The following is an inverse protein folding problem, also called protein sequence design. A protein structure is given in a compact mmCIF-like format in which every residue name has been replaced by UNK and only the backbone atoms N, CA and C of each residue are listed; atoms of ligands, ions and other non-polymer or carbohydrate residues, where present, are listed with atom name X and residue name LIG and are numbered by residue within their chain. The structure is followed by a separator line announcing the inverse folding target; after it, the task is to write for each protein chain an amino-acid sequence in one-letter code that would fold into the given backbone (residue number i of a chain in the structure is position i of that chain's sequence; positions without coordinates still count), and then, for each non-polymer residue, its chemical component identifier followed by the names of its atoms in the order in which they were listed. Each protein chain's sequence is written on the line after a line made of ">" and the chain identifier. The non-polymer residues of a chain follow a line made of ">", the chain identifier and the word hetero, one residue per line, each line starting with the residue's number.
data_IF_536070972519
#
_entry.id   IF_536070972519
#
_cell.length_a   1.000
_cell.length_b   1.000
_cell.length_c   1.000
_cell.angle_alpha   90.00
_cell.angle_beta   90.00
_cell.angle_gamma   90.00
#
_symmetry.space_group_name_H-M   'P 1'
#
loop_
_entity.id
_entity.type
_entity.pdbx_description
1 polymer ?
#
# COMPACT_ATOMS: atom_id res chain seq x y z
N UNK A 1 -31.44 -34.84 -55.49
CA UNK A 1 -30.43 -33.71 -55.25
C UNK A 1 -31.01 -33.87 -53.86
N UNK A 2 -29.53 -34.29 -52.94
CA UNK A 2 -29.44 -34.11 -51.61
C UNK A 2 -28.64 -32.34 -51.49
N UNK A 3 -29.73 -31.11 -50.80
CA UNK A 3 -28.92 -29.71 -51.00
C UNK A 3 -27.62 -30.24 -49.13
N UNK A 4 -26.69 -29.49 -49.52
CA UNK A 4 -25.93 -29.44 -48.03
C UNK A 4 -26.05 -28.05 -47.43
N UNK A 5 -26.30 -27.57 -46.34
CA UNK A 5 -26.84 -26.16 -46.02
C UNK A 5 -25.55 -26.59 -45.07
N UNK A 6 -24.44 -25.58 -45.36
CA UNK A 6 -23.21 -25.29 -45.09
C UNK A 6 -23.90 -23.83 -43.85
N UNK A 7 -23.37 -24.33 -42.73
CA UNK A 7 -23.64 -23.55 -41.64
C UNK A 7 -22.41 -22.89 -41.27
N UNK A 8 -22.00 -21.32 -41.91
CA UNK A 8 -21.13 -20.90 -41.46
C UNK A 8 -21.26 -20.44 -39.93
N UNK A 9 -20.35 -20.87 -39.42
CA UNK A 9 -20.24 -20.52 -37.79
C UNK A 9 -19.09 -18.93 -37.59
N UNK A 10 -20.25 -17.90 -37.69
CA UNK A 10 -18.77 -16.77 -37.19
C UNK A 10 -18.55 -16.76 -36.32
N UNK A 11 -17.10 -17.19 -35.90
CA UNK A 11 -16.80 -17.01 -34.70
C UNK A 11 -16.27 -15.60 -34.56
N UNK A 12 -17.17 -15.27 -33.68
CA UNK A 12 -16.70 -13.70 -33.01
C UNK A 12 -15.65 -13.73 -31.88
N UNK A 13 -14.66 -13.09 -32.49
CA UNK A 13 -13.21 -13.39 -31.00
C UNK A 13 -13.19 -11.70 -30.64
N UNK A 14 -14.18 -11.79 -29.80
CA UNK A 14 -14.03 -10.64 -28.39
C UNK A 14 -12.36 -10.60 -27.86
N UNK A 15 -12.06 -9.12 -28.26
CA UNK A 15 -10.94 -8.75 -27.80
C UNK A 15 -10.63 -8.74 -26.42
N UNK A 16 -10.14 -9.29 -25.24
CA UNK A 16 -10.06 -9.74 -24.10
C UNK A 16 -9.32 -8.27 -23.83
N UNK A 17 -9.95 -7.42 -23.24
CA UNK A 17 -9.66 -6.74 -22.76
C UNK A 17 -8.61 -6.72 -21.40
N UNK A 18 -7.69 -6.34 -21.80
CA UNK A 18 -6.90 -6.73 -20.81
C UNK A 18 -6.67 -5.12 -19.71
N UNK A 19 -7.72 -5.00 -18.85
CA UNK A 19 -7.90 -4.15 -17.74
C UNK A 19 -6.30 -3.71 -17.33
N UNK A 20 -5.63 -2.99 -17.39
CA UNK A 20 -4.86 -2.41 -16.70
C UNK A 20 -4.90 -2.17 -15.43
N UNK A 21 -4.34 -2.93 -14.41
CA UNK A 21 -4.95 -3.26 -13.15
C UNK A 21 -3.44 -1.94 -12.26
N UNK A 22 -4.39 -1.08 -11.71
CA UNK A 22 -3.54 -0.35 -10.71
C UNK A 22 -2.94 -0.67 -10.09
N UNK A 23 -1.68 -0.17 -9.53
CA UNK A 23 -0.67 -1.05 -8.26
C UNK A 23 -0.79 0.29 -7.45
N UNK A 24 -0.36 -0.06 -6.26
CA UNK A 24 -0.74 1.34 -5.22
C UNK A 24 0.71 1.09 -4.37
N UNK A 25 1.43 1.61 -4.06
CA UNK A 25 2.65 1.92 -3.23
C UNK A 25 3.01 2.88 -2.58
N UNK A 26 2.88 2.43 -0.76
CA UNK A 26 3.02 3.44 0.47
C UNK A 26 4.66 3.55 0.80
N UNK A 27 5.27 4.89 0.43
CA UNK A 27 6.35 5.32 0.46
C UNK A 27 6.34 5.90 1.51
N UNK A 28 7.79 5.40 2.38
CA UNK A 28 7.90 6.32 4.19
C UNK A 28 9.01 7.48 3.40
N UNK A 29 8.59 8.75 3.92
CA UNK A 29 9.53 10.13 3.46
C UNK A 29 9.74 10.28 4.86
N UNK A 30 11.13 9.82 5.73
CA UNK A 30 11.60 9.78 6.90
C UNK A 30 12.35 11.52 6.84
N UNK A 31 12.26 12.05 6.43
CA UNK A 31 12.78 14.24 6.64
C UNK A 31 11.29 14.49 6.40
N UNK A 32 10.48 14.33 6.29
CA UNK A 32 9.24 14.99 6.05
C UNK A 32 8.16 14.52 7.00
N UNK A 33 8.01 13.75 7.91
CA UNK A 33 6.90 12.56 8.36
C UNK A 33 5.75 12.57 7.38
N UNK A 34 6.14 11.88 6.22
CA UNK A 34 4.85 11.61 5.36
C UNK A 34 5.41 10.43 4.92
N UNK A 35 3.73 10.21 4.55
CA UNK A 35 4.09 8.49 3.62
C UNK A 35 3.34 9.28 2.20
N UNK A 36 4.11 8.63 1.05
CA UNK A 36 3.53 9.44 -0.19
C UNK A 36 2.63 7.47 -0.69
N UNK A 37 1.51 8.09 -1.08
CA UNK A 37 0.70 7.08 -1.50
C UNK A 37 0.97 7.01 -3.24
N UNK A 38 1.77 6.37 -3.91
CA UNK A 38 2.34 6.16 -5.13
C UNK A 38 1.13 5.53 -6.00
N UNK A 39 0.71 5.64 -7.20
CA UNK A 39 0.21 4.84 -8.12
C UNK A 39 0.98 4.60 -9.61
N UNK A 40 0.79 3.52 -9.62
CA UNK A 40 1.18 2.88 -11.22
C UNK A 40 0.05 2.23 -12.06
N UNK A 41 -0.36 3.05 -13.25
CA UNK A 41 -1.47 2.84 -13.77
C UNK A 41 -0.72 1.91 -15.19
N UNK A 42 -0.09 0.88 -15.04
CA UNK A 42 1.01 -0.01 -15.79
C UNK A 42 1.52 0.82 -16.88
N UNK A 43 1.85 2.05 -17.10
CA UNK A 43 2.67 2.78 -17.92
C UNK A 43 3.26 4.06 -17.17
N UNK A 44 2.53 4.76 -15.68
CA UNK A 44 3.30 5.73 -15.11
C UNK A 44 3.04 5.43 -13.84
N UNK A 45 3.65 5.99 -13.11
CA UNK A 45 3.66 5.76 -11.51
C UNK A 45 3.85 7.54 -11.39
N UNK A 46 3.13 7.62 -10.34
CA UNK A 46 2.65 9.72 -9.82
C UNK A 46 2.03 9.49 -8.24
N UNK A 47 2.44 10.36 -7.38
CA UNK A 47 1.93 10.50 -6.23
C UNK A 47 0.78 10.77 -6.18
N UNK A 48 -0.11 9.71 -5.96
CA UNK A 48 -2.05 10.03 -5.49
C UNK A 48 -2.07 10.71 -4.64
N UNK A 49 -1.47 10.72 -3.24
CA UNK A 49 -1.87 11.16 -2.10
C UNK A 49 -0.10 11.40 -0.95
N UNK A 50 -0.53 12.88 -0.48
CA UNK A 50 0.71 12.93 0.54
C UNK A 50 -0.23 12.63 1.80
N UNK A 51 0.25 11.72 2.98
CA UNK A 51 -0.22 11.37 4.39
C UNK A 51 0.71 12.14 5.65
N UNK A 52 0.17 12.90 6.18
CA UNK A 52 1.22 13.34 6.91
C UNK A 52 0.73 12.72 8.46
N UNK A 53 2.11 12.03 8.60
CA UNK A 53 2.11 11.48 9.98
C UNK A 53 2.90 11.59 11.10
N UNK A 54 2.93 10.91 12.05
CA UNK A 54 3.54 12.03 13.06
C UNK A 54 2.92 13.08 14.16
N UNK A 55 3.77 14.02 14.89
CA UNK A 55 3.06 14.89 15.68
C UNK A 55 3.95 16.50 14.78
N UNK A 56 3.89 16.37 13.90
CA UNK A 56 4.29 17.35 12.76
C UNK A 56 2.70 18.64 13.53
N UNK A 57 3.86 20.19 13.81
CA UNK A 57 5.19 20.52 13.29
C UNK A 57 5.84 20.32 14.52
N UNK A 58 5.54 19.54 15.41
CA UNK A 58 6.34 19.57 16.65
C UNK A 58 8.23 19.21 16.59
N UNK A 59 8.10 18.04 15.88
CA UNK A 59 9.16 17.46 15.89
C UNK A 59 9.15 16.47 15.02
N UNK A 60 10.16 16.17 14.01
CA UNK A 60 10.64 14.75 13.06
C UNK A 60 10.46 13.91 13.70
N UNK A 61 9.48 12.58 13.76
CA UNK A 61 9.63 11.67 14.12
C UNK A 61 10.08 10.25 13.44
N UNK A 62 9.89 10.82 12.20
CA UNK A 62 11.13 10.00 10.82
C UNK A 62 10.21 8.73 10.72
N UNK A 63 9.33 8.44 9.75
CA UNK A 63 8.85 7.09 9.54
C UNK A 63 9.56 6.79 8.51
N UNK A 64 9.73 4.98 8.99
CA UNK A 64 11.08 4.29 8.51
C UNK A 64 10.15 3.07 8.19
N UNK A 65 9.94 2.15 8.82
CA UNK A 65 9.24 0.79 8.25
C UNK A 65 8.07 0.89 7.86
N UNK A 66 7.83 0.00 6.81
CA UNK A 66 6.32 -0.11 6.19
C UNK A 66 6.09 -1.04 5.39
N UNK A 67 4.68 -1.73 6.02
CA UNK A 67 4.18 -2.86 5.58
C UNK A 67 2.85 -3.09 5.57
N UNK A 68 2.01 -3.61 4.94
CA UNK A 68 0.67 -3.85 4.89
C UNK A 68 0.31 -4.82 5.22
N UNK A 69 -0.86 -5.34 5.74
CA UNK A 69 -1.34 -6.40 5.93
C UNK A 69 -1.97 -7.75 5.16
N UNK A 70 -1.57 -9.24 5.46
CA UNK A 70 -1.96 -10.03 4.36
C UNK A 70 -3.59 -9.69 3.34
N UNK A 71 -4.44 -8.78 4.07
CA UNK A 71 -5.79 -8.80 3.46
C UNK A 71 -5.84 -7.25 2.76
N UNK A 72 -4.60 -6.51 3.38
CA UNK A 72 -4.82 -5.29 2.62
C UNK A 72 -5.69 -4.03 2.79
N UNK A 73 -5.77 -4.38 4.37
CA UNK A 73 -7.05 -3.95 4.86
C UNK A 73 -6.19 -2.32 5.64
N UNK A 74 -5.27 -2.85 6.45
CA UNK A 74 -4.23 -2.08 7.19
C UNK A 74 -2.80 -2.01 6.19
N UNK A 75 -2.30 -0.67 6.94
CA UNK A 75 -0.91 -0.50 6.80
C UNK A 75 -0.20 -0.13 7.72
N UNK A 76 1.22 -0.72 7.94
CA UNK A 76 1.61 -0.36 9.56
C UNK A 76 3.18 0.32 9.27
N UNK A 77 3.28 1.42 10.25
CA UNK A 77 4.12 2.34 9.88
C UNK A 77 5.17 2.68 11.50
N UNK A 78 6.42 2.42 11.50
CA UNK A 78 7.47 2.83 12.70
C UNK A 78 7.79 4.46 12.49
N UNK A 79 7.83 5.10 13.33
CA UNK A 79 8.27 6.42 13.35
C UNK A 79 9.27 5.96 14.84
N UNK A 80 10.70 6.52 13.91
CA UNK A 80 11.86 5.91 14.72
C UNK A 80 12.87 6.77 15.81
N UNK A 81 12.35 8.08 15.14
CA UNK A 81 13.14 9.38 15.53
C UNK A 81 11.93 10.28 16.58
N UNK A 82 12.69 11.59 17.07
CA UNK A 82 11.92 12.46 18.39
C UNK A 82 11.80 11.76 19.32
N UNK A 83 11.20 11.22 19.54
CA UNK A 83 11.36 10.80 21.33
C UNK A 83 12.32 9.62 21.94
N UNK A 84 12.59 9.19 22.61
CA UNK A 84 13.35 8.31 23.43
C UNK A 84 13.04 7.22 23.20
N UNK A 85 11.62 7.01 22.71
CA UNK A 85 11.11 5.64 22.28
C UNK A 85 10.73 5.34 21.00
N UNK A 86 10.59 4.77 19.93
CA UNK A 86 9.80 4.55 18.66
C UNK A 86 8.56 4.08 18.88
N UNK A 87 7.35 4.08 17.59
CA UNK A 87 6.49 3.67 18.12
C UNK A 87 5.82 2.97 16.26
N UNK A 88 4.68 2.15 16.82
CA UNK A 88 4.33 1.42 15.81
C UNK A 88 2.63 2.48 15.34
N UNK A 89 2.69 2.74 14.60
CA UNK A 89 1.10 3.44 14.04
C UNK A 89 0.15 2.15 13.04
N UNK A 90 -0.48 1.81 13.31
CA UNK A 90 -1.03 1.26 12.46
C UNK A 90 -2.78 2.44 11.74
N UNK A 91 -2.64 2.06 10.47
CA UNK A 91 -3.42 3.09 9.75
C UNK A 91 -4.32 2.12 8.33
N UNK A 92 -5.79 2.48 8.92
CA UNK A 92 -6.62 1.89 7.55
C UNK A 92 -6.53 2.22 6.17
N UNK A 93 -6.04 0.96 5.42
CA UNK A 93 -6.03 1.58 4.37
C UNK A 93 -7.15 2.20 3.39
N UNK A 94 -7.07 2.81 2.50
CA UNK A 94 -7.82 4.03 1.42
C UNK A 94 -8.43 5.15 1.98
N UNK A 95 -8.39 5.30 3.72
CA UNK A 95 -8.88 5.96 4.23
C UNK A 95 -7.89 7.18 5.00
N UNK A 96 -6.84 6.34 5.03
CA UNK A 96 -5.15 6.72 5.33
C UNK A 96 -5.67 7.07 6.73
N UNK A 97 -6.84 6.92 7.80
CA UNK A 97 -7.09 6.89 9.21
C UNK A 97 -5.84 6.08 9.96
N UNK A 98 -5.53 7.19 10.76
CA UNK A 98 -4.68 6.15 12.00
C UNK A 98 -5.60 5.76 12.94
N UNK A 99 -5.79 4.32 13.25
CA UNK A 99 -6.52 3.87 13.89
C UNK A 99 -6.06 2.49 15.53
N UNK A 100 -4.81 3.02 15.30
CA UNK A 100 -3.88 2.13 17.01
C UNK A 100 -2.72 2.91 16.89
N UNK A 101 -2.14 2.66 18.05
CA UNK A 101 -0.82 3.13 18.21
C UNK A 101 -0.15 2.55 19.26
N UNK A 102 1.06 1.94 18.85
CA UNK A 102 1.85 1.00 20.14
C UNK A 102 3.40 1.64 20.82
N UNK A 103 4.09 2.35 21.96
CA UNK A 103 5.30 2.48 21.92
C UNK A 103 6.23 0.82 21.84
N UNK A 104 7.29 1.36 20.79
CA UNK A 104 8.44 0.40 21.02
C UNK A 104 9.18 0.51 21.60
N UNK A 105 10.45 -0.54 21.08
CA UNK A 105 12.13 0.11 21.68
C UNK A 105 12.54 1.67 21.34
N UNK A 106 13.80 1.50 21.45
CA UNK A 106 14.89 2.35 20.83
C UNK A 106 14.85 2.28 18.87
N UNK A 107 14.62 2.71 18.31
CA UNK A 107 14.60 3.07 16.72
C UNK A 107 14.04 2.08 15.83
N UNK A 108 12.77 1.69 16.19
CA UNK A 108 12.60 0.91 15.16
C UNK A 108 12.39 1.09 13.73
N UNK A 109 13.78 0.51 13.20
CA UNK A 109 13.76 0.90 11.34
C UNK A 109 13.02 0.29 10.43
N UNK A 110 13.19 -0.95 10.65
CA UNK A 110 12.38 -1.96 9.77
C UNK A 110 11.29 -2.96 10.18
N UNK A 111 10.45 -3.26 9.41
CA UNK A 111 9.46 -4.18 9.63
C UNK A 111 9.10 -4.70 8.33
N UNK A 112 8.12 -6.25 8.96
CA UNK A 112 7.37 -7.07 7.93
C UNK A 112 6.58 -7.80 8.19
N UNK A 113 5.50 -8.46 7.69
CA UNK A 113 4.39 -9.22 8.50
C UNK A 113 4.52 -10.44 7.51
N UNK A 114 4.39 -11.37 8.53
CA UNK A 114 4.29 -12.73 7.91
C UNK A 114 2.59 -12.91 7.21
N UNK A 115 2.87 -13.45 5.63
CA UNK A 115 1.63 -13.71 5.11
C UNK A 115 0.89 -14.86 5.40
N UNK A 116 1.57 -15.68 6.04
CA UNK A 116 1.11 -17.25 6.52
C UNK A 116 0.67 -17.15 8.21
N UNK A 117 0.90 -16.45 9.24
CA UNK A 117 0.89 -16.02 10.28
C UNK A 117 -0.02 -14.75 10.72
N UNK A 118 0.27 -13.52 9.91
CA UNK A 118 -0.50 -12.49 9.68
C UNK A 118 0.65 -11.16 11.45
N UNK A 119 1.56 -12.27 11.93
CA UNK A 119 2.13 -11.74 12.80
C UNK A 119 2.99 -10.18 12.20
N UNK A 120 3.25 -9.48 12.52
CA UNK A 120 4.14 -8.55 12.63
C UNK A 120 5.82 -8.74 13.13
N UNK A 121 6.92 -8.29 12.66
CA UNK A 121 8.08 -8.39 13.37
C UNK A 121 8.97 -7.24 12.61
#
# INVERSE_FOLDING_TARGET
>A
MKSYFFQLILIITLPAQILARDYYVYCAAESEDEVALIRFDGKKAYVEKRIQVGVWPVEIEGPHGITISPEGDYWYLSMAHGTPYGHLYKYKTGTDEMVDKVELGLFPASMEISNSTGLLY
#
